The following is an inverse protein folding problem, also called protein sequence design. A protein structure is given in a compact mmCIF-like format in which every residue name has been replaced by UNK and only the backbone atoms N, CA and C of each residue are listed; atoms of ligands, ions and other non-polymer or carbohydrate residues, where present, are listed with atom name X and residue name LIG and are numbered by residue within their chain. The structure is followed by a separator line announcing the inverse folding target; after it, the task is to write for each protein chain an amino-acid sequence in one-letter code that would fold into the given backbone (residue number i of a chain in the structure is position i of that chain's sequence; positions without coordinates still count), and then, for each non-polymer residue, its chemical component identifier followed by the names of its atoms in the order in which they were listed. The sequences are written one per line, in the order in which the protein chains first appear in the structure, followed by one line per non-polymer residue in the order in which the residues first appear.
data_IF_507145504448
#
_entry.id   IF_507145504448
#
_cell.length_a   1.000
_cell.length_b   1.000
_cell.length_c   1.000
_cell.angle_alpha   90.00
_cell.angle_beta   90.00
_cell.angle_gamma   90.00
#
_symmetry.space_group_name_H-M   'P 1'
#
loop_
_entity.id
_entity.type
_entity.pdbx_description
1 polymer ?
2 polymer ?
3 non-polymer ?
4 water ?
#
# COMPACT_ATOMS: atom_id res chain seq x y z
N UNK A 1 -6.73 7.29 -2.58
CA UNK A 1 -6.82 7.28 -1.12
C UNK A 1 -7.49 5.99 -0.64
N UNK A 2 -8.03 6.03 0.57
CA UNK A 2 -8.73 4.88 1.08
C UNK A 2 -10.20 4.91 0.74
N UNK A 3 -10.76 3.73 0.48
CA UNK A 3 -12.16 3.55 0.17
C UNK A 3 -12.66 2.34 0.91
N UNK A 4 -13.62 2.54 1.80
CA UNK A 4 -14.26 1.43 2.47
C UNK A 4 -15.54 1.15 1.69
N UNK A 5 -15.76 -0.10 1.35
CA UNK A 5 -16.91 -0.47 0.56
C UNK A 5 -17.64 -1.52 1.29
N UNK A 6 -18.77 -1.93 0.72
CA UNK A 6 -19.58 -2.90 1.42
C UNK A 6 -18.85 -4.18 1.65
N UNK A 7 -17.99 -4.62 0.71
CA UNK A 7 -17.39 -5.96 0.82
C UNK A 7 -15.85 -6.00 0.78
N UNK A 8 -15.23 -4.84 0.86
CA UNK A 8 -13.76 -4.77 0.85
C UNK A 8 -13.30 -3.44 1.40
N UNK A 9 -12.04 -3.41 1.86
CA UNK A 9 -11.35 -2.16 2.25
C UNK A 9 -10.18 -1.99 1.26
N UNK A 10 -10.09 -0.81 0.63
CA UNK A 10 -9.00 -0.58 -0.31
C UNK A 10 -8.27 0.69 -0.03
N UNK A 11 -7.06 0.74 -0.54
CA UNK A 11 -6.29 1.97 -0.60
C UNK A 11 -5.64 1.99 -1.97
N UNK A 12 -5.78 3.08 -2.69
CA UNK A 12 -5.08 3.28 -3.97
C UNK A 12 -4.27 4.53 -3.88
N UNK A 13 -2.98 4.44 -4.16
CA UNK A 13 -2.06 5.58 -4.06
C UNK A 13 -1.22 5.74 -5.28
N UNK A 14 -0.98 6.98 -5.70
CA UNK A 14 0.03 7.20 -6.73
C UNK A 14 1.42 7.04 -6.15
N UNK A 15 2.20 6.13 -6.72
CA UNK A 15 3.56 5.94 -6.28
C UNK A 15 4.51 5.86 -7.48
N UNK A 16 4.15 6.53 -8.57
CA UNK A 16 4.91 6.41 -9.81
C UNK A 16 6.39 6.80 -9.70
N UNK A 17 6.76 7.60 -8.70
CA UNK A 17 8.15 8.01 -8.52
C UNK A 17 8.98 7.04 -7.71
N UNK A 18 8.39 5.92 -7.33
CA UNK A 18 9.06 4.96 -6.48
C UNK A 18 9.16 3.61 -7.15
N UNK A 19 10.32 2.98 -7.01
CA UNK A 19 10.44 1.61 -7.46
C UNK A 19 9.81 0.67 -6.44
N UNK A 20 9.55 -0.59 -6.85
CA UNK A 20 8.93 -1.51 -5.88
C UNK A 20 9.76 -1.68 -4.62
N UNK A 21 11.09 -1.69 -4.78
CA UNK A 21 12.00 -1.84 -3.66
C UNK A 21 12.02 -0.65 -2.71
N UNK A 22 11.49 0.49 -3.16
CA UNK A 22 11.43 1.72 -2.38
C UNK A 22 10.12 1.87 -1.64
N UNK A 23 9.22 0.88 -1.78
CA UNK A 23 7.91 0.90 -1.13
C UNK A 23 7.84 -0.13 -0.03
N UNK A 24 7.11 0.16 1.03
CA UNK A 24 6.84 -0.76 2.11
C UNK A 24 5.34 -0.70 2.45
N UNK A 25 4.69 -1.85 2.50
CA UNK A 25 3.29 -1.94 2.94
C UNK A 25 3.31 -2.80 4.17
N UNK A 26 3.06 -2.21 5.34
CA UNK A 26 3.12 -2.90 6.61
C UNK A 26 1.72 -3.10 7.14
N UNK A 27 1.41 -4.33 7.54
CA UNK A 27 0.14 -4.62 8.22
C UNK A 27 0.47 -5.29 9.53
N UNK A 28 0.11 -4.63 10.62
CA UNK A 28 0.38 -5.10 11.98
C UNK A 28 -0.88 -4.84 12.76
N UNK A 29 -1.50 -5.89 13.28
CA UNK A 29 -2.75 -5.73 13.96
C UNK A 29 -3.72 -5.16 12.95
N UNK A 30 -4.52 -4.17 13.38
CA UNK A 30 -5.51 -3.56 12.51
C UNK A 30 -5.02 -2.23 11.92
N UNK A 31 -3.72 -2.10 11.77
CA UNK A 31 -3.19 -0.91 11.14
C UNK A 31 -2.45 -1.26 9.86
N UNK A 32 -2.70 -0.49 8.78
CA UNK A 32 -1.88 -0.57 7.54
C UNK A 32 -1.05 0.69 7.49
N UNK A 33 0.23 0.54 7.22
CA UNK A 33 1.08 1.70 6.91
C UNK A 33 1.65 1.52 5.50
N UNK A 34 1.72 2.61 4.76
CA UNK A 34 2.42 2.57 3.46
C UNK A 34 3.49 3.63 3.50
N UNK A 35 4.70 3.26 3.10
CA UNK A 35 5.85 4.17 3.12
C UNK A 35 6.56 4.09 1.79
N UNK A 36 7.13 5.21 1.34
CA UNK A 36 7.98 5.18 0.16
C UNK A 36 9.08 6.19 0.39
N UNK A 37 10.27 5.90 -0.09
CA UNK A 37 11.37 6.87 -0.08
C UNK A 37 12.23 6.68 -1.32
N UNK A 38 12.50 7.78 -2.02
CA UNK A 38 13.30 7.73 -3.24
C UNK A 38 14.33 8.83 -3.17
N UNK A 39 15.59 8.49 -3.33
CA UNK A 39 16.66 9.46 -3.33
C UNK A 39 17.42 9.35 -4.63
N UNK A 40 17.87 10.49 -5.14
CA UNK A 40 18.76 10.48 -6.30
C UNK A 40 20.00 11.30 -5.97
N UNK A 41 21.19 10.71 -6.17
CA UNK A 41 22.44 11.44 -6.12
C UNK A 41 22.64 11.79 -7.57
N UNK A 42 21.96 12.86 -7.97
CA UNK A 42 22.08 13.37 -9.32
C UNK A 42 23.54 13.55 -9.69
N UNK A 43 24.31 14.12 -8.76
CA UNK A 43 25.66 14.50 -9.10
C UNK A 43 26.60 14.70 -7.92
N UNK A 44 27.78 15.20 -8.27
CA UNK A 44 28.86 15.49 -7.35
C UNK A 44 28.38 16.51 -6.33
N UNK A 45 27.36 17.29 -6.69
CA UNK A 45 26.99 18.43 -5.85
C UNK A 45 25.84 18.19 -4.93
N UNK A 46 25.17 17.05 -4.97
CA UNK A 46 24.06 16.91 -4.06
C UNK A 46 23.07 15.85 -4.42
N UNK A 47 21.95 15.90 -3.72
CA UNK A 47 20.87 14.95 -3.95
C UNK A 47 19.51 15.54 -3.72
N UNK A 48 18.52 14.81 -4.21
CA UNK A 48 17.13 15.09 -3.97
C UNK A 48 16.54 13.87 -3.28
N UNK A 49 15.56 14.06 -2.40
CA UNK A 49 14.86 12.96 -1.75
C UNK A 49 13.38 13.27 -1.79
N UNK A 50 12.57 12.24 -1.89
CA UNK A 50 11.14 12.41 -1.61
C UNK A 50 10.64 11.19 -0.89
N UNK A 51 9.63 11.41 -0.07
CA UNK A 51 9.09 10.33 0.73
C UNK A 51 7.65 10.57 1.09
N UNK A 52 6.97 9.50 1.49
CA UNK A 52 5.62 9.63 2.02
C UNK A 52 5.38 8.56 3.04
N UNK A 53 4.43 8.82 3.92
CA UNK A 53 4.04 7.91 4.98
C UNK A 53 2.56 8.05 5.19
N UNK A 54 1.83 6.96 5.09
CA UNK A 54 0.39 6.98 5.28
C UNK A 54 0.02 5.86 6.24
N UNK A 55 -1.01 6.06 7.03
CA UNK A 55 -1.49 5.05 7.97
C UNK A 55 -3.00 4.99 7.91
N UNK A 56 -3.56 3.78 7.95
CA UNK A 56 -5.00 3.58 7.88
C UNK A 56 -5.44 2.53 8.88
N UNK A 57 -6.68 2.62 9.33
CA UNK A 57 -7.27 1.63 10.23
C UNK A 57 -8.04 0.61 9.45
N UNK A 58 -7.80 -0.67 9.74
CA UNK A 58 -8.48 -1.78 9.06
C UNK A 58 -9.77 -2.04 9.86
N UNK A 59 -10.91 -2.12 9.20
CA UNK A 59 -12.17 -2.40 9.90
C UNK A 59 -12.11 -3.76 10.62
N UNK A 60 -12.88 -3.95 11.69
CA UNK A 60 -12.80 -5.18 12.49
C UNK A 60 -13.24 -6.44 11.76
N UNK A 61 -14.01 -6.30 10.69
CA UNK A 61 -14.45 -7.44 9.90
C UNK A 61 -13.57 -7.74 8.69
N UNK A 62 -12.39 -7.16 8.65
CA UNK A 62 -11.35 -7.58 7.72
C UNK A 62 -10.25 -8.26 8.52
N UNK A 63 -9.97 -9.53 8.23
CA UNK A 63 -8.83 -10.20 8.87
C UNK A 63 -7.56 -9.56 8.29
N UNK A 64 -6.71 -8.95 9.14
CA UNK A 64 -5.50 -8.31 8.58
C UNK A 64 -4.62 -9.24 7.75
N UNK A 65 -4.65 -10.53 8.05
CA UNK A 65 -3.85 -11.52 7.32
C UNK A 65 -4.33 -11.67 5.89
N UNK A 66 -5.54 -11.23 5.57
CA UNK A 66 -6.03 -11.30 4.21
C UNK A 66 -5.71 -10.08 3.36
N UNK A 67 -5.06 -9.07 3.95
CA UNK A 67 -4.70 -7.91 3.14
C UNK A 67 -3.51 -8.24 2.24
N UNK A 68 -3.61 -7.81 0.99
CA UNK A 68 -2.55 -7.98 0.01
C UNK A 68 -2.37 -6.69 -0.75
N UNK A 69 -1.35 -6.62 -1.60
CA UNK A 69 -1.03 -5.41 -2.33
C UNK A 69 -0.43 -5.71 -3.70
N UNK A 70 -0.70 -4.83 -4.66
CA UNK A 70 -0.11 -4.94 -5.99
C UNK A 70 0.13 -3.58 -6.56
N UNK A 71 1.03 -3.54 -7.52
CA UNK A 71 1.46 -2.29 -8.15
C UNK A 71 1.24 -2.38 -9.62
N UNK A 72 0.51 -1.41 -10.18
CA UNK A 72 0.22 -1.42 -11.60
C UNK A 72 1.37 -0.83 -12.43
N UNK A 73 1.34 -1.10 -13.73
CA UNK A 73 2.36 -0.58 -14.64
C UNK A 73 2.47 0.93 -14.62
N UNK A 74 1.34 1.59 -14.39
CA UNK A 74 1.34 3.06 -14.41
C UNK A 74 1.59 3.65 -13.03
N UNK A 75 1.98 2.82 -12.06
CA UNK A 75 2.49 3.34 -10.80
C UNK A 75 1.41 3.61 -9.76
N UNK A 76 0.27 2.93 -9.84
CA UNK A 76 -0.73 3.00 -8.79
C UNK A 76 -0.57 1.79 -7.88
N UNK A 77 -0.42 2.04 -6.59
CA UNK A 77 -0.32 0.97 -5.59
C UNK A 77 -1.70 0.71 -5.04
N UNK A 78 -2.12 -0.54 -5.06
CA UNK A 78 -3.40 -0.94 -4.45
C UNK A 78 -3.14 -1.83 -3.26
N UNK A 79 -3.78 -1.53 -2.15
CA UNK A 79 -3.76 -2.39 -0.96
C UNK A 79 -5.21 -2.77 -0.72
N UNK A 80 -5.51 -4.05 -0.57
CA UNK A 80 -6.89 -4.41 -0.35
C UNK A 80 -7.12 -5.60 0.51
N UNK A 81 -8.30 -5.67 1.11
CA UNK A 81 -8.65 -6.88 1.86
C UNK A 81 -10.15 -7.07 1.84
N UNK A 82 -10.60 -8.32 1.83
CA UNK A 82 -12.04 -8.60 1.82
C UNK A 82 -12.64 -8.44 3.21
N UNK A 83 -13.91 -8.06 3.23
CA UNK A 83 -14.66 -8.06 4.50
C UNK A 83 -15.45 -9.33 4.60
N UNK A 84 -15.68 -9.77 5.83
CA UNK A 84 -16.45 -10.98 6.06
C UNK A 84 -17.87 -10.78 5.52
N UNK A 85 -18.35 -11.75 4.76
CA UNK A 85 -19.68 -11.65 4.17
C UNK A 85 -20.50 -12.86 4.52
N UNK A 86 -21.82 -12.70 4.36
CA UNK A 86 -22.76 -13.79 4.60
C UNK A 86 -22.50 -14.91 3.61
N UNK A 87 -22.63 -16.15 4.07
CA UNK A 87 -22.49 -17.33 3.21
C UNK A 87 -23.82 -18.06 3.01
N UNK B 1 -1.72 -7.77 -15.14
CA UNK B 1 -0.31 -7.43 -15.34
C UNK B 1 0.26 -6.63 -14.19
N UNK B 2 -0.05 -7.06 -12.98
CA UNK B 2 0.30 -6.28 -11.83
C UNK B 2 1.46 -6.97 -11.15
N UNK B 3 2.32 -6.21 -10.50
CA UNK B 3 3.38 -6.75 -9.68
C UNK B 3 2.87 -6.92 -8.25
N UNK B 4 3.03 -8.11 -7.66
CA UNK B 4 2.67 -8.29 -6.24
C UNK B 4 3.64 -7.54 -5.38
N UNK B 5 3.15 -6.75 -4.42
CA UNK B 5 4.00 -6.04 -3.48
C UNK B 5 3.91 -6.76 -2.14
N UNK B 6 5.00 -7.36 -1.68
CA UNK B 6 4.90 -8.20 -0.48
C UNK B 6 4.53 -7.36 0.74
N UNK B 7 3.73 -7.94 1.62
CA UNK B 7 3.32 -7.25 2.87
C UNK B 7 4.37 -7.52 3.94
N UNK B 8 4.79 -6.46 4.62
CA UNK B 8 5.63 -6.56 5.81
C UNK B 8 4.76 -6.70 7.05
N UNK B 9 4.94 -7.79 7.80
CA UNK B 9 4.09 -8.07 8.98
C UNK B 9 4.89 -8.14 10.29
N UNK B 10 5.97 -7.38 10.39
CA UNK B 10 6.71 -7.24 11.61
C UNK B 10 7.29 -5.85 11.55
X LIG C 1 5.42 14.87 -9.31
X LIG C 1 5.90 14.05 -10.12
X LIG C 1 4.40 14.54 -8.63
X LIG C 1 6.06 16.23 -9.17
X LIG C 1 7.43 16.19 -9.84
X LIG C 1 7.94 17.60 -9.96
X LIG C 1 9.15 17.85 -10.24
X LIG C 1 7.15 18.56 -9.77
#
# INVERSE_FOLDING_TARGET
GMRLEKDRFSVNLDVKHFSPEELKVKVLGDVIEVHGKHEERQDEHGFISREFHRKYRIPADVDPLTITSSLSSDGVLTVNGPRKQVS
GERTIPITRE
SIN C1 O1 O2 C2 C3 C4 O3 O4
#
